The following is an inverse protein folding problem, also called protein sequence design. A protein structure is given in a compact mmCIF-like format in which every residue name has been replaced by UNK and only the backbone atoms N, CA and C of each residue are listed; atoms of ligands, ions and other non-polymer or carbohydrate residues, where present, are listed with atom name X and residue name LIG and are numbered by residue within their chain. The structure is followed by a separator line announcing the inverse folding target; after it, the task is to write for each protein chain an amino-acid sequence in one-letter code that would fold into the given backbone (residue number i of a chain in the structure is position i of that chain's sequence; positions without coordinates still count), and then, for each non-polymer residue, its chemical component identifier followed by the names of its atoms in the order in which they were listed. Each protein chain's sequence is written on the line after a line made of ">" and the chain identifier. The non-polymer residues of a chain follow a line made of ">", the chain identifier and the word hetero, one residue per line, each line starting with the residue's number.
data_IF_849599716812
#
_entry.id   IF_849599716812
#
_cell.length_a   1.000
_cell.length_b   1.000
_cell.length_c   1.000
_cell.angle_alpha   90.00
_cell.angle_beta   90.00
_cell.angle_gamma   90.00
#
_symmetry.space_group_name_H-M   'P 1'
#
loop_
_entity.id
_entity.type
_entity.pdbx_description
1 polymer ?
#
# COMPACT_ATOMS: atom_id res chain seq x y z
N UNK A 1 11.01 14.72 12.55
CA UNK A 1 10.24 15.87 13.77
C UNK A 1 8.80 15.48 13.88
N UNK A 2 7.75 14.68 14.46
CA UNK A 2 6.61 14.44 14.33
C UNK A 2 5.92 15.91 14.83
N UNK A 3 4.97 16.53 14.08
CA UNK A 3 4.38 17.77 14.24
C UNK A 3 3.12 17.74 15.30
N UNK A 4 3.51 18.33 16.47
CA UNK A 4 2.38 18.74 17.53
C UNK A 4 0.73 18.40 16.35
N UNK A 5 0.38 18.69 16.05
CA UNK A 5 -1.00 18.14 14.97
C UNK A 5 -0.81 16.77 15.34
N UNK A 6 0.15 16.01 15.22
CA UNK A 6 0.66 14.40 15.26
C UNK A 6 0.12 13.75 16.33
N UNK A 7 0.31 14.80 17.69
CA UNK A 7 0.20 14.63 18.69
C UNK A 7 -1.38 15.01 19.38
N UNK A 8 -2.20 15.45 19.13
CA UNK A 8 -3.03 16.09 19.34
C UNK A 8 -4.31 15.65 18.63
N UNK A 9 -3.87 15.15 17.01
CA UNK A 9 -5.01 14.37 16.44
C UNK A 9 -5.63 12.81 17.37
N UNK A 10 -6.70 13.12 17.50
CA UNK A 10 -7.00 11.25 18.30
C UNK A 10 -7.33 10.40 17.12
N UNK A 11 -6.06 9.49 17.74
CA UNK A 11 -5.43 9.22 16.25
C UNK A 11 -6.41 8.11 15.45
N UNK A 12 -6.52 8.51 14.34
CA UNK A 12 -7.83 7.69 13.36
C UNK A 12 -7.53 6.48 13.61
N UNK A 13 -9.03 5.98 13.80
CA UNK A 13 -9.65 4.78 13.89
C UNK A 13 -9.48 3.55 13.01
N UNK A 14 -8.37 2.45 13.70
CA UNK A 14 -8.06 1.51 12.98
C UNK A 14 -8.71 1.16 11.38
N UNK A 15 -8.75 0.63 10.65
CA UNK A 15 -9.43 -0.07 9.43
C UNK A 15 -9.86 -1.12 9.94
N UNK A 16 -8.63 -1.79 10.59
CA UNK A 16 -8.73 -3.22 10.57
C UNK A 16 -8.53 -3.47 12.21
N UNK A 17 -9.30 -4.02 12.67
CA UNK A 17 -9.38 -5.04 13.98
C UNK A 17 -9.17 -6.35 14.32
N UNK A 18 -8.94 -6.96 15.31
CA UNK A 18 -9.09 -8.41 16.15
C UNK A 18 -10.08 -8.82 15.27
N UNK A 19 -11.25 -8.42 15.08
CA UNK A 19 -12.85 -8.90 15.08
C UNK A 19 -13.44 -8.44 13.42
N UNK A 20 -12.37 -7.54 12.82
CA UNK A 20 -13.08 -7.36 11.35
C UNK A 20 -12.99 -8.46 10.74
N UNK A 21 -14.33 -8.96 10.06
CA UNK A 21 -14.51 -10.12 9.50
C UNK A 21 -13.95 -10.10 7.97
N UNK A 22 -13.11 -11.69 7.44
CA UNK A 22 -12.75 -11.84 6.35
C UNK A 22 -13.70 -11.23 4.90
N UNK A 23 -13.20 -10.76 3.98
CA UNK A 23 -13.85 -9.89 3.00
C UNK A 23 -14.46 -8.23 3.26
N UNK A 24 -13.54 -7.64 4.49
CA UNK A 24 -14.26 -6.63 4.74
C UNK A 24 -13.26 -6.00 3.78
N UNK A 25 -13.25 -4.84 2.98
CA UNK A 25 -12.70 -4.03 2.49
C UNK A 25 -13.02 -2.20 2.97
N UNK A 26 -11.55 -1.64 2.72
CA UNK A 26 -11.85 0.08 3.15
C UNK A 26 -10.94 0.36 1.98
N UNK A 27 -11.85 1.73 1.46
CA UNK A 27 -10.86 2.15 0.22
C UNK A 27 -11.17 3.96 0.51
N UNK A 28 -10.07 4.72 0.23
CA UNK A 28 -10.45 6.15 0.31
C UNK A 28 -9.15 6.83 0.04
N UNK A 29 -9.18 8.44 0.20
CA UNK A 29 -7.96 8.95 -0.51
C UNK A 29 -6.58 9.48 0.63
N UNK A 30 -5.63 9.11 0.40
CA UNK A 30 -4.60 8.97 1.20
C UNK A 30 -4.40 10.09 1.71
N UNK A 31 -4.46 10.45 2.62
CA UNK A 31 -4.25 11.86 3.33
C UNK A 31 -3.02 11.80 3.67
N UNK A 32 -2.39 11.41 4.48
CA UNK A 32 -1.26 10.62 4.69
C UNK A 32 -0.44 9.07 4.55
N UNK A 33 0.66 9.11 5.19
CA UNK A 33 1.57 7.84 4.90
C UNK A 33 2.77 8.16 5.45
N UNK A 34 2.93 7.33 6.62
CA UNK A 34 4.41 7.74 7.07
C UNK A 34 4.82 5.83 7.57
N UNK A 35 6.24 6.18 8.02
CA UNK A 35 6.87 4.80 8.25
C UNK A 35 7.75 5.18 9.66
N UNK A 36 6.79 4.30 10.50
CA UNK A 36 7.10 3.88 11.86
C UNK A 36 7.61 2.87 12.41
N UNK A 37 8.35 2.67 13.49
CA UNK A 37 8.77 1.09 14.21
C UNK A 37 7.25 0.85 14.79
N UNK A 38 7.24 -0.73 14.97
CA UNK A 38 5.94 -1.36 15.35
C UNK A 38 6.30 -1.20 17.26
N UNK A 39 5.00 -0.88 17.78
CA UNK A 39 5.59 -1.15 19.33
C UNK A 39 4.42 -2.09 19.39
N UNK A 40 4.58 -2.81 20.98
CA UNK A 40 3.61 -3.75 21.01
C UNK A 40 2.64 -3.00 21.67
N UNK A 41 1.23 -3.51 21.70
CA UNK A 41 -0.19 -3.64 21.80
C UNK A 41 -0.09 -3.47 23.39
N UNK A 42 0.08 -4.26 24.48
CA UNK A 42 0.24 -4.36 25.38
C UNK A 42 1.25 -3.02 26.40
N UNK A 43 2.86 -3.97 25.93
CA UNK A 43 3.31 -3.13 26.63
C UNK A 43 4.18 -1.57 26.37
N UNK A 44 3.27 -1.09 24.88
CA UNK A 44 3.80 0.22 24.36
C UNK A 44 5.11 0.37 24.06
N UNK A 45 6.03 -0.85 24.02
CA UNK A 45 7.26 -0.99 23.70
C UNK A 45 7.89 -1.42 22.40
N UNK A 46 8.67 -0.07 21.89
CA UNK A 46 8.97 -1.00 20.20
C UNK A 46 9.54 -2.09 20.09
N UNK A 47 9.29 -2.73 18.97
CA UNK A 47 9.64 -3.99 18.97
C UNK A 47 10.79 -4.21 17.91
N UNK A 48 11.06 -5.30 18.33
CA UNK A 48 13.18 -5.43 17.25
C UNK A 48 12.63 -6.80 16.65
N UNK A 49 13.65 -7.13 16.24
CA UNK A 49 13.99 -8.61 15.44
C UNK A 49 14.88 -8.82 16.67
N UNK A 50 15.56 -10.63 16.37
CA UNK A 50 16.21 -11.32 17.11
C UNK A 50 18.03 -10.99 17.28
N UNK A 51 18.13 -9.65 16.07
CA UNK A 51 19.40 -9.43 15.58
C UNK A 51 19.26 -7.92 15.95
N UNK A 52 18.46 -7.36 16.86
CA UNK A 52 18.18 -6.19 17.46
C UNK A 52 18.00 -5.16 15.99
N UNK A 53 17.65 -5.21 14.97
CA UNK A 53 16.85 -4.85 13.75
C UNK A 53 15.45 -3.76 14.11
N UNK A 54 15.03 -2.82 14.42
CA UNK A 54 13.68 -2.44 14.46
C UNK A 54 12.49 -2.75 13.46
N UNK A 55 11.55 -3.62 13.64
CA UNK A 55 10.14 -3.85 13.32
C UNK A 55 9.55 -2.55 12.32
N UNK A 56 10.03 -2.74 11.76
CA UNK A 56 9.37 -1.02 10.64
C UNK A 56 7.95 -1.45 10.17
N UNK A 57 6.93 -0.25 10.47
CA UNK A 57 5.63 -0.56 9.84
C UNK A 57 5.53 0.83 8.79
N UNK A 58 4.82 0.62 7.59
CA UNK A 58 3.46 2.09 7.09
C UNK A 58 2.61 1.80 7.73
N UNK A 59 2.31 3.24 8.03
CA UNK A 59 0.89 3.68 8.42
C UNK A 59 0.48 4.70 6.76
N UNK A 60 -0.53 4.31 6.50
CA UNK A 60 -1.76 4.61 5.83
C UNK A 60 -2.88 5.52 6.28
N UNK A 61 -3.28 6.48 6.35
CA UNK A 61 -3.90 7.52 6.45
C UNK A 61 -5.00 7.80 5.59
N UNK A 62 -6.62 7.23 5.34
CA UNK A 62 -7.39 7.43 4.39
C UNK A 62 -8.47 8.08 5.01
N UNK A 63 -9.12 9.19 3.98
CA UNK A 63 -10.33 9.46 4.19
C UNK A 63 -10.99 9.04 3.47
N UNK A 64 -12.13 8.34 4.48
CA UNK A 64 -13.35 7.27 3.59
C UNK A 64 -14.68 8.27 4.31
N UNK A 65 -15.56 7.47 3.57
CA UNK A 65 -17.19 8.18 3.45
C UNK A 65 -17.87 7.60 5.33
N UNK A 66 -16.54 6.22 5.74
CA UNK A 66 -17.70 5.75 6.55
C UNK A 66 -17.50 6.76 8.50
N UNK A 67 -18.85 6.63 8.86
CA UNK A 67 -18.56 7.31 9.98
C UNK A 67 -19.16 6.34 11.07
N UNK A 68 -18.11 5.92 12.11
CA UNK A 68 -19.03 5.08 13.33
C UNK A 68 -19.90 5.95 14.18
N UNK A 69 -19.68 7.39 14.86
CA UNK A 69 -20.33 8.10 15.18
C UNK A 69 -20.35 9.72 14.99
N UNK A 70 -20.88 10.40 15.46
CA UNK A 70 -20.66 11.93 15.74
C UNK A 70 -19.20 12.55 15.35
N UNK A 71 -18.34 12.41 16.39
CA UNK A 71 -17.01 12.39 16.49
C UNK A 71 -15.75 11.83 15.52
N UNK A 72 -16.59 10.88 14.94
CA UNK A 72 -15.67 10.02 13.60
C UNK A 72 -15.64 11.13 12.73
N UNK A 73 -13.87 11.32 12.05
CA UNK A 73 -13.66 12.09 11.57
C UNK A 73 -13.60 11.47 10.01
N UNK A 74 -14.05 9.97 10.02
CA UNK A 74 -13.98 9.41 9.07
C UNK A 74 -12.85 8.95 8.41
N UNK A 75 -11.47 9.17 9.14
CA UNK A 75 -10.38 8.84 8.43
C UNK A 75 -9.82 7.67 9.58
N UNK A 76 -8.94 6.56 8.51
CA UNK A 76 -9.03 5.05 8.74
C UNK A 76 -7.09 5.04 8.63
N UNK A 77 -6.99 4.42 9.82
CA UNK A 77 -5.38 3.92 9.77
C UNK A 77 -5.46 2.71 9.45
N UNK A 78 -4.55 2.45 8.27
CA UNK A 78 -4.02 1.01 7.97
C UNK A 78 -2.70 0.70 7.80
N UNK A 79 -2.64 0.01 9.08
CA UNK A 79 -1.33 -0.61 9.41
C UNK A 79 -0.18 -1.89 8.41
N UNK A 80 0.25 -1.60 7.76
CA UNK A 80 1.07 -2.14 6.69
C UNK A 80 2.70 -2.67 7.32
N UNK A 81 2.94 -4.10 7.42
CA UNK A 81 4.35 -4.25 7.96
C UNK A 81 4.95 -4.20 6.84
N UNK A 82 6.51 -3.42 7.25
CA UNK A 82 6.94 -3.46 6.43
C UNK A 82 8.46 -4.59 5.68
N UNK A 83 7.63 -5.77 5.92
CA UNK A 83 8.07 -6.88 5.94
C UNK A 83 7.25 -7.87 5.47
N UNK A 84 7.73 -9.41 5.40
CA UNK A 84 6.92 -10.79 5.10
C UNK A 84 5.38 -9.94 3.95
N UNK A 85 4.22 -11.08 3.70
CA UNK A 85 3.46 -10.82 2.91
C UNK A 85 2.88 -9.46 2.78
N UNK A 86 2.87 -8.68 3.96
CA UNK A 86 2.25 -7.24 3.56
C UNK A 86 3.06 -6.12 3.27
N UNK A 87 4.88 -5.98 3.28
CA UNK A 87 5.33 -5.97 2.65
C UNK A 87 5.23 -6.05 0.56
N UNK A 88 5.25 -7.17 0.31
CA UNK A 88 4.92 -7.84 -0.87
C UNK A 88 3.58 -7.18 -1.76
N UNK A 89 2.31 -7.73 -0.91
CA UNK A 89 1.36 -7.04 -1.59
C UNK A 89 1.19 -5.66 -1.88
N UNK A 90 2.07 -5.25 -0.61
CA UNK A 90 2.39 -3.40 -1.36
C UNK A 90 2.98 -3.01 -2.32
N UNK A 91 4.21 -4.19 -2.11
CA UNK A 91 4.69 -3.60 -3.31
C UNK A 91 4.12 -3.96 -4.90
N UNK A 92 3.36 -4.77 -4.77
CA UNK A 92 2.94 -5.45 -6.02
C UNK A 92 1.15 -3.97 -6.24
N UNK A 93 0.90 -4.05 -5.34
CA UNK A 93 0.07 -2.71 -5.43
C UNK A 93 0.62 -1.62 -6.33
N UNK A 94 1.89 -1.35 -5.96
CA UNK A 94 2.74 -0.12 -6.25
C UNK A 94 2.79 -0.23 -7.45
N UNK A 95 3.27 -1.41 -8.05
CA UNK A 95 3.87 -1.67 -9.86
C UNK A 95 2.86 -2.06 -10.32
N UNK A 96 1.53 -2.48 -10.15
CA UNK A 96 0.35 -2.59 -10.36
C UNK A 96 -0.22 -1.25 -10.72
N UNK A 97 -0.23 -0.07 -10.10
CA UNK A 97 -0.65 1.38 -10.13
C UNK A 97 0.22 1.96 -11.04
N UNK A 98 1.05 1.16 -11.29
CA UNK A 98 2.43 1.58 -12.21
C UNK A 98 3.45 3.03 -12.02
N UNK A 99 3.60 2.96 -10.55
CA UNK A 99 4.93 3.50 -9.31
C UNK A 99 5.93 3.12 -9.75
N UNK A 100 6.94 3.71 -9.44
CA UNK A 100 8.14 3.00 -9.16
C UNK A 100 8.55 3.11 -7.69
N UNK A 101 8.60 4.03 -6.79
CA UNK A 101 8.35 4.85 -5.83
C UNK A 101 7.50 4.40 -4.93
N UNK A 102 6.99 3.87 -3.62
CA UNK A 102 6.46 4.09 -2.64
C UNK A 102 6.01 5.64 -1.90
N UNK A 103 7.06 6.34 -2.07
CA UNK A 103 6.40 7.63 -1.55
C UNK A 103 5.65 8.30 -2.93
N UNK A 104 5.72 7.91 -4.00
CA UNK A 104 4.97 8.35 -4.63
C UNK A 104 3.41 7.74 -4.76
N UNK A 105 3.92 6.60 -4.75
CA UNK A 105 2.03 5.68 -4.26
C UNK A 105 1.34 6.31 -3.74
N UNK A 106 1.86 6.02 -2.63
CA UNK A 106 1.18 6.55 -0.98
C UNK A 106 1.30 8.38 -0.66
N UNK A 107 1.39 8.99 -1.93
CA UNK A 107 1.29 10.42 -2.14
C UNK A 107 -0.20 10.65 -1.31
N UNK A 108 0.16 11.84 -0.88
CA UNK A 108 -1.87 12.38 -0.34
C UNK A 108 -2.17 12.59 -1.50
N UNK A 109 -3.52 12.52 -1.95
CA UNK A 109 -4.77 13.09 -3.15
C UNK A 109 -4.86 11.43 -3.65
N UNK A 110 -3.69 10.45 -3.92
CA UNK A 110 -4.05 9.09 -4.69
C UNK A 110 -5.03 8.45 -3.50
N UNK A 111 -5.98 7.17 -4.67
CA UNK A 111 -6.74 6.58 -3.58
C UNK A 111 -5.78 5.10 -3.47
N UNK A 112 -6.07 4.49 -1.88
CA UNK A 112 -6.24 3.52 -1.95
C UNK A 112 -6.76 2.80 -1.30
N UNK A 113 -6.68 1.39 -1.82
CA UNK A 113 -7.98 0.10 -0.92
C UNK A 113 -6.78 -0.96 -0.46
N UNK A 114 -7.80 -1.07 0.82
CA UNK A 114 -7.43 -2.53 1.52
C UNK A 114 -8.16 -3.91 1.58
N UNK A 115 -8.55 -4.86 1.24
CA UNK A 115 -9.20 -6.04 1.84
C UNK A 115 -8.36 -7.22 2.63
N UNK A 116 -8.98 -7.11 3.92
CA UNK A 116 -9.02 -8.08 4.61
C UNK A 116 -9.11 -9.75 3.80
N UNK A 117 -8.21 -10.71 2.92
CA UNK A 117 -8.93 -11.78 2.35
C UNK A 117 -8.90 -12.68 3.08
N UNK A 118 -8.31 -13.23 4.07
CA UNK A 118 -8.34 -14.73 4.93
C UNK A 118 -7.00 -14.20 5.90
N UNK A 119 -6.98 -15.72 6.42
CA UNK A 119 -6.49 -15.99 7.77
C UNK A 119 -5.21 -17.27 7.34
N UNK A 120 -3.66 -16.95 7.76
CA UNK A 120 -3.12 -17.84 7.71
C UNK A 120 -2.30 -18.33 8.87
N UNK A 121 -2.25 -19.46 9.23
CA UNK A 121 -1.28 -20.39 10.58
C UNK A 121 -0.03 -19.38 10.57
N UNK A 122 -0.24 -19.39 12.12
CA UNK A 122 1.44 -18.24 12.29
C UNK A 122 2.16 -19.32 13.04
N UNK A 123 3.42 -19.49 13.14
CA UNK A 123 3.84 -20.48 14.01
C UNK A 123 3.88 -19.64 15.31
N UNK A 124 3.37 -18.65 15.44
CA UNK A 124 3.24 -19.02 16.88
C UNK A 124 1.56 -18.56 17.51
N UNK A 125 0.67 -19.66 17.17
CA UNK A 125 -0.16 -19.36 17.40
C UNK A 125 -1.42 -18.48 17.33
N UNK A 126 -1.36 -17.50 16.88
CA UNK A 126 -2.35 -16.77 16.11
C UNK A 126 -2.39 -16.87 14.87
N UNK A 127 -3.45 -17.00 14.13
CA UNK A 127 -3.17 -17.09 12.67
C UNK A 127 -2.74 -15.43 12.17
N UNK A 128 -2.15 -15.36 11.11
CA UNK A 128 -1.86 -14.27 10.53
C UNK A 128 -2.68 -13.65 9.84
N UNK A 129 -3.27 -12.26 9.65
CA UNK A 129 -4.34 -11.42 8.68
C UNK A 129 -3.66 -11.34 7.29
N UNK A 130 -4.40 -11.55 6.54
CA UNK A 130 -3.29 -11.72 4.70
C UNK A 130 -3.96 -10.80 4.42
N UNK A 131 -3.69 -9.61 3.56
CA UNK A 131 -3.92 -8.59 2.73
C UNK A 131 -4.17 -7.99 1.41
N UNK A 132 -4.65 -7.82 0.74
CA UNK A 132 -4.79 -7.54 -0.68
C UNK A 132 -4.67 -5.86 -0.66
N UNK A 133 -3.75 -5.31 -1.54
CA UNK A 133 -3.83 -3.85 -1.78
C UNK A 133 -4.28 -3.61 -3.26
N UNK A 134 -4.45 -2.37 -3.41
CA UNK A 134 -4.69 -1.35 -4.61
C UNK A 134 -4.18 0.19 -4.47
N UNK A 135 -3.95 0.10 -5.46
CA UNK A 135 -3.58 2.08 -5.85
C UNK A 135 -4.03 2.62 -6.96
N UNK A 136 -4.80 3.79 -7.01
CA UNK A 136 -4.87 4.20 -8.30
C UNK A 136 -4.44 5.90 -7.77
N UNK A 137 -3.70 6.02 -9.24
CA UNK A 137 -3.39 7.86 -9.07
C UNK A 137 -4.47 8.59 -8.61
N UNK A 138 -4.17 9.51 -7.96
CA UNK A 138 -5.30 10.59 -7.64
C UNK A 138 -5.89 11.69 -9.43
N UNK A 139 -6.77 12.25 -9.12
CA UNK A 139 -6.76 13.42 -10.26
C UNK A 139 -6.14 14.19 -10.29
N UNK A 140 -5.41 14.69 -9.24
CA UNK A 140 -5.23 16.26 -8.83
C UNK A 140 -3.14 15.55 -8.78
N UNK A 141 -2.39 14.38 -8.62
CA UNK A 141 -1.17 14.00 -8.57
C UNK A 141 -0.52 14.44 -10.41
N UNK A 142 0.68 15.10 -10.53
CA UNK A 142 0.81 14.89 -12.06
C UNK A 142 1.89 14.18 -12.28
N UNK A 143 1.09 13.60 -13.36
CA UNK A 143 1.63 12.05 -14.02
C UNK A 143 2.58 12.69 -14.36
N UNK A 144 4.33 12.02 -14.22
CA UNK A 144 5.35 12.46 -14.52
C UNK A 144 5.49 11.16 -15.65
N UNK A 145 4.94 11.45 -16.47
CA UNK A 145 5.44 10.88 -18.10
C UNK A 145 4.19 9.48 -18.19
N UNK A 146 3.47 9.73 -18.56
CA UNK A 146 2.88 9.42 -19.81
C UNK A 146 1.48 9.80 -20.16
N UNK A 147 1.58 10.45 -21.54
CA UNK A 147 0.50 11.00 -22.51
C UNK A 147 0.69 10.92 -23.72
N UNK A 148 0.31 9.85 -24.28
CA UNK A 148 -1.00 10.41 -25.53
C UNK A 148 -1.99 9.48 -25.51
N UNK A 149 -3.39 9.80 -25.26
CA UNK A 149 -4.62 10.17 -25.78
C UNK A 149 -5.83 10.27 -25.16
N UNK A 150 -5.95 11.74 -24.97
CA UNK A 150 -7.41 12.04 -24.63
C UNK A 150 -7.67 13.62 -24.36
N UNK A 151 -8.47 13.93 -25.61
CA UNK A 151 -8.89 15.26 -25.69
C UNK A 151 -9.60 16.27 -24.58
N UNK A 152 -8.58 17.33 -23.75
CA UNK A 152 -9.27 18.29 -23.42
C UNK A 152 -10.73 18.47 -23.94
N UNK A 153 -11.75 18.31 -23.65
CA UNK A 153 -13.18 19.23 -23.06
C UNK A 153 -13.26 20.66 -22.67
N UNK A 154 -12.80 21.45 -23.07
CA UNK A 154 -13.25 22.61 -22.66
C UNK A 154 -14.62 22.79 -22.16
N UNK A 155 -14.98 22.44 -20.65
CA UNK A 155 -16.43 23.15 -20.08
C UNK A 155 -16.69 24.72 -20.33
N UNK A 156 -17.44 24.71 -21.58
CA UNK A 156 -18.07 26.53 -21.56
C UNK A 156 -19.25 26.26 -20.50
N UNK A 157 -18.70 27.06 -19.85
CA UNK A 157 -19.82 28.14 -18.56
C UNK A 157 -20.74 28.71 -19.22
N UNK A 158 -21.64 28.55 -19.91
CA UNK A 158 -23.07 29.48 -20.46
C UNK A 158 -23.34 30.18 -19.06
N UNK A 159 -22.98 31.30 -19.37
CA UNK A 159 -23.62 32.45 -18.51
C UNK A 159 -25.22 32.55 -19.13
N UNK A 160 -26.19 32.74 -18.73
CA UNK A 160 -27.27 33.44 -19.31
C UNK A 160 -27.42 34.98 -19.04
N UNK A 161 -28.01 35.17 -20.36
CA UNK A 161 -28.25 36.12 -21.03
C UNK A 161 -28.98 37.60 -20.26
N UNK A 162 -28.85 38.80 -20.22
CA UNK A 162 -29.72 39.74 -19.11
C UNK A 162 -29.73 40.37 -20.84
N UNK A 163 -31.45 40.17 -20.57
CA UNK A 163 -32.06 40.13 -21.51
C UNK A 163 -32.63 42.05 -21.67
N UNK A 164 -31.93 43.25 -21.04
CA UNK A 164 -32.11 44.60 -20.89
C UNK A 164 -30.42 45.40 -21.01
N UNK A 165 -29.53 44.98 -22.09
CA UNK A 165 -28.75 46.02 -22.66
C UNK A 165 -29.15 46.34 -24.28
N UNK A 166 -29.54 47.53 -23.98
CA UNK A 166 -29.60 48.10 -25.42
C UNK A 166 -28.41 48.65 -25.61
N UNK A 167 -28.15 48.46 -26.70
CA UNK A 167 -26.66 49.34 -27.45
C UNK A 167 -26.74 50.58 -27.55
N UNK A 168 -26.11 51.55 -27.52
CA UNK A 168 -25.44 52.43 -28.75
C UNK A 168 -23.54 52.15 -28.97
N UNK A 169 -23.60 51.99 -30.87
CA UNK A 169 -22.23 52.40 -31.32
C UNK A 169 -21.50 53.76 -31.10
N UNK A 170 -20.89 54.08 -31.09
CA UNK A 170 -20.14 54.86 -31.51
C UNK A 170 -18.49 55.20 -31.46
N UNK A 171 -17.94 55.65 -32.73
CA UNK A 171 -16.70 56.15 -33.13
C UNK A 171 -15.46 56.16 -32.69
N UNK A 172 -14.38 55.79 -33.87
CA UNK A 172 -12.89 55.79 -33.44
C UNK A 172 -12.62 56.61 -32.74
N UNK A 173 -10.78 56.27 -32.14
CA UNK A 173 -10.17 57.10 -31.84
C UNK A 173 -8.36 56.43 -32.43
N UNK A 174 -7.94 56.44 -33.14
CA UNK A 174 -6.16 56.48 -33.60
C UNK A 174 -5.45 56.94 -32.67
N UNK A 175 -4.72 56.65 -31.60
CA UNK A 175 -3.48 57.05 -30.80
C UNK A 175 -2.57 55.96 -30.21
N UNK A 176 -1.76 55.45 -31.00
CA UNK A 176 -0.47 54.12 -30.20
C UNK A 176 0.04 54.64 -28.97
N UNK A 177 0.15 53.67 -28.81
CA UNK A 177 1.42 53.56 -27.29
C UNK A 177 1.81 52.35 -27.00
N UNK A 178 2.94 51.77 -26.70
CA UNK A 178 3.96 50.74 -27.25
C UNK A 178 3.84 49.29 -26.44
N UNK A 179 4.49 48.35 -27.60
CA UNK A 179 4.70 46.90 -27.42
C UNK A 179 5.60 47.12 -25.80
N UNK A 180 5.16 46.29 -25.02
CA UNK A 180 6.49 45.80 -23.93
C UNK A 180 7.66 44.87 -24.44
N UNK A 181 8.85 45.26 -24.87
CA UNK A 181 9.94 44.91 -24.60
C UNK A 181 10.03 43.89 -23.57
N UNK A 182 9.94 42.48 -23.84
CA UNK A 182 10.94 41.28 -22.97
C UNK A 182 12.16 41.79 -22.27
N UNK A 183 12.34 41.66 -21.09
CA UNK A 183 14.13 41.66 -20.68
C UNK A 183 14.16 40.14 -20.89
N UNK A 184 15.42 40.17 -22.02
CA UNK A 184 16.29 38.87 -21.69
C UNK A 184 16.91 38.38 -20.93
N UNK A 185 16.61 37.43 -19.63
CA UNK A 185 17.58 37.13 -18.83
C UNK A 185 18.53 36.47 -19.21
N UNK A 186 20.04 37.01 -18.99
CA UNK A 186 21.15 35.93 -19.31
C UNK A 186 21.15 34.89 -18.15
N UNK A 187 21.55 33.66 -18.59
CA UNK A 187 21.52 32.46 -18.21
C UNK A 187 22.74 32.37 -17.35
N UNK A 188 23.50 32.32 -16.33
CA UNK A 188 25.32 32.30 -15.90
C UNK A 188 24.90 30.23 -15.90
N UNK A 189 26.29 29.94 -16.06
CA UNK A 189 26.36 28.46 -16.46
C UNK A 189 26.15 27.73 -15.22
N UNK A 190 26.01 26.78 -14.65
CA UNK A 190 25.95 25.93 -13.54
C UNK A 190 26.87 25.28 -13.08
N UNK A 191 27.49 25.21 -12.54
CA UNK A 191 28.79 25.17 -11.10
C UNK A 191 28.73 23.51 -10.99
N UNK A 192 29.94 22.90 -11.82
CA UNK A 192 30.08 21.45 -11.37
C UNK A 192 30.12 21.35 -10.04
N UNK A 193 29.35 20.43 -9.37
CA UNK A 193 29.40 19.81 -8.06
C UNK A 193 30.37 18.68 -8.01
N UNK A 194 30.77 18.51 -6.86
CA UNK A 194 32.02 17.45 -6.75
C UNK A 194 31.55 16.15 -6.64
N UNK A 195 32.00 15.02 -7.62
CA UNK A 195 31.43 14.12 -7.45
C UNK A 195 32.16 13.04 -5.97
N UNK A 196 30.65 12.48 -5.40
CA UNK A 196 31.02 11.89 -4.11
C UNK A 196 31.80 10.41 -4.74
N UNK A 197 33.07 10.16 -4.01
CA UNK A 197 33.84 8.98 -3.87
C UNK A 197 33.04 7.51 -3.34
N UNK A 198 33.07 6.70 -4.12
CA UNK A 198 32.50 5.08 -3.91
C UNK A 198 33.67 4.74 -3.25
N UNK A 199 32.41 4.09 -2.07
CA UNK A 199 33.64 3.47 -0.89
C UNK A 199 34.07 1.97 -2.03
N UNK A 200 34.80 1.22 -1.33
CA UNK A 200 35.34 -0.29 -1.63
C UNK A 200 34.50 -1.24 -1.53
N UNK A 201 34.16 -2.40 -2.39
CA UNK A 201 33.51 -3.24 -1.88
C UNK A 201 34.43 -3.93 -0.87
N UNK A 202 33.87 -4.68 0.58
CA UNK A 202 33.60 -5.41 1.45
C UNK A 202 33.40 -7.20 1.03
N UNK A 203 34.81 -7.85 0.98
CA UNK A 203 34.47 -9.28 1.01
C UNK A 203 32.80 -9.67 1.77
N UNK A 204 32.33 -10.74 0.81
CA UNK A 204 31.46 -11.29 1.38
C UNK A 204 31.95 -12.86 2.23
N UNK A 205 31.75 -12.72 3.59
CA UNK A 205 31.89 -14.39 4.14
C UNK A 205 31.09 -15.37 3.58
N UNK A 206 31.17 -16.33 2.72
CA UNK A 206 31.57 -17.59 2.69
C UNK A 206 30.58 -18.61 3.29
N UNK A 207 28.93 -18.65 3.43
CA UNK A 207 28.42 -19.75 4.40
C UNK A 207 28.66 -20.46 3.49
N UNK A 208 29.44 -21.90 4.63
CA UNK A 208 29.24 -23.53 4.41
C UNK A 208 28.20 -23.41 5.26
N UNK A 209 27.05 -24.81 4.51
CA UNK A 209 25.95 -25.40 5.13
C UNK A 209 27.16 -26.41 5.67
N UNK A 210 27.43 -26.44 7.16
CA UNK A 210 27.83 -27.73 7.71
C UNK A 210 26.91 -28.85 7.88
N UNK A 211 27.16 -30.26 7.68
CA UNK A 211 25.76 -31.08 7.56
C UNK A 211 26.32 -31.81 8.97
N UNK A 212 25.51 -31.53 9.84
CA UNK A 212 25.17 -32.67 11.00
C UNK A 212 24.27 -33.77 10.88
N UNK A 213 24.33 -34.59 10.39
CA UNK A 213 23.80 -35.81 11.01
C UNK A 213 23.55 -36.30 12.50
N UNK A 214 22.35 -36.41 12.48
CA UNK A 214 22.02 -37.50 14.23
C UNK A 214 22.40 -38.55 14.08
N UNK A 215 23.52 -38.67 14.69
CA UNK A 215 23.65 -39.95 15.73
C UNK A 215 22.48 -40.25 16.72
N UNK A 216 21.46 -40.99 17.01
CA UNK A 216 20.67 -41.03 17.68
C UNK A 216 21.25 -42.06 19.20
N UNK A 217 20.55 -41.91 20.49
CA UNK A 217 20.92 -42.44 21.38
C UNK A 217 20.03 -43.65 21.17
N UNK A 218 20.48 -45.12 21.27
CA UNK A 218 19.93 -45.86 21.88
C UNK A 218 19.68 -46.25 23.39
N UNK A 219 18.43 -47.07 23.79
CA UNK A 219 18.23 -47.08 25.29
C UNK A 219 17.56 -48.63 24.93
N UNK A 220 18.73 -50.00 25.77
CA UNK A 220 18.16 -50.70 25.98
C UNK A 220 17.80 -51.40 27.52
N UNK A 221 16.18 -52.28 27.34
CA UNK A 221 15.54 -52.65 28.00
C UNK A 221 14.19 -51.91 28.67
N UNK A 222 13.18 -52.55 27.73
CA UNK A 222 12.09 -53.04 28.88
C UNK A 222 10.69 -53.77 27.31
N UNK A 223 11.32 -54.83 27.35
CA UNK A 223 10.56 -55.65 25.98
C UNK A 223 8.77 -55.18 26.15
N UNK A 224 8.34 -54.28 25.40
CA UNK A 224 7.15 -53.84 25.29
C UNK A 224 7.19 -53.63 23.51
N UNK A 225 6.50 -53.92 22.57
CA UNK A 225 6.18 -53.97 21.46
C UNK A 225 5.16 -52.86 21.12
N UNK A 226 5.85 -51.77 21.26
CA UNK A 226 5.21 -50.61 20.51
C UNK A 226 5.15 -50.74 19.04
N UNK A 227 3.96 -50.43 18.37
CA UNK A 227 3.55 -50.30 17.25
C UNK A 227 4.48 -48.81 17.03
N UNK A 228 4.86 -49.15 15.67
CA UNK A 228 5.79 -47.61 15.10
C UNK A 228 4.79 -46.58 15.14
N UNK A 229 4.87 -45.10 15.83
CA UNK A 229 4.23 -44.43 15.87
C UNK A 229 3.75 -43.93 14.03
N UNK A 230 2.45 -43.69 14.00
CA UNK A 230 2.58 -43.52 12.47
C UNK A 230 3.48 -42.73 12.08
N UNK A 231 4.01 -42.44 10.70
CA UNK A 231 5.18 -41.73 10.23
C UNK A 231 4.29 -40.29 10.15
N UNK A 232 4.70 -39.38 10.97
CA UNK A 232 4.61 -37.87 11.10
C UNK A 232 4.25 -37.96 9.61
N UNK A 233 2.74 -37.70 9.75
CA UNK A 233 2.02 -36.95 8.24
C UNK A 233 2.91 -35.98 7.88
N UNK A 234 3.41 -36.20 6.57
CA UNK A 234 3.69 -34.77 5.45
C UNK A 234 3.36 -33.69 6.01
N UNK A 235 4.33 -32.73 6.47
CA UNK A 235 3.92 -31.47 7.01
C UNK A 235 3.04 -31.07 5.82
N UNK A 236 1.75 -30.58 6.33
CA UNK A 236 0.40 -30.19 5.31
C UNK A 236 0.99 -29.08 4.97
N UNK A 237 0.63 -29.21 3.29
CA UNK A 237 1.33 -28.14 2.58
C UNK A 237 0.46 -26.80 2.53
N UNK A 238 1.39 -25.71 2.62
CA UNK A 238 1.16 -24.71 3.01
C UNK A 238 -0.48 -24.09 2.56
N UNK A 239 -1.00 -23.75 3.35
CA UNK A 239 -2.56 -23.27 3.28
C UNK A 239 -2.72 -22.24 2.43
N UNK A 240 -2.57 -22.55 1.39
CA UNK A 240 -2.61 -21.12 0.46
C UNK A 240 -4.14 -20.68 0.51
N UNK A 241 -4.11 -19.30 0.82
CA UNK A 241 -5.47 -18.80 0.57
C UNK A 241 -6.63 -19.49 -0.20
N UNK A 242 -7.62 -20.29 0.14
CA UNK A 242 -8.62 -20.44 -0.90
C UNK A 242 -9.42 -20.03 -2.14
N UNK A 243 -9.52 -18.45 -1.75
CA UNK A 243 -9.64 -17.49 -2.91
C UNK A 243 -8.18 -17.74 -3.63
N UNK A 244 -7.17 -17.32 -3.57
CA UNK A 244 -5.97 -17.46 -3.99
C UNK A 244 -5.94 -18.78 -4.96
N UNK A 245 -6.02 -19.74 -4.63
CA UNK A 245 -6.12 -20.79 -5.06
C UNK A 245 -7.01 -21.30 -5.94
N UNK A 246 -8.53 -20.58 -5.82
CA UNK A 246 -9.64 -20.89 -6.75
C UNK A 246 -9.03 -19.59 -7.89
N UNK A 247 -8.83 -18.98 -7.90
CA UNK A 247 -8.06 -17.79 -9.20
C UNK A 247 -7.41 -18.07 -9.86
N UNK A 248 -6.28 -19.21 -9.25
CA UNK A 248 -5.53 -19.63 -10.12
C UNK A 248 -5.96 -20.98 -10.96
N UNK A 249 -7.32 -21.44 -10.88
CA UNK A 249 -7.64 -22.62 -10.87
C UNK A 249 -8.57 -21.91 -12.32
N UNK A 250 -8.74 -21.11 -12.42
CA UNK A 250 -9.72 -20.28 -13.17
C UNK A 250 -10.89 -20.17 -12.90
N UNK A 251 -11.36 -20.32 -11.41
CA UNK A 251 -13.02 -19.97 -11.49
C UNK A 251 -12.90 -18.76 -11.41
N UNK A 252 -14.12 -18.93 -12.20
CA UNK A 252 -15.01 -17.69 -11.98
C UNK A 252 -15.44 -16.76 -10.74
N UNK A 253 -15.97 -15.39 -10.57
CA UNK A 253 -15.93 -14.77 -9.20
C UNK A 253 -17.05 -14.90 -8.88
N UNK A 254 -17.94 -15.52 -9.86
CA UNK A 254 -19.53 -16.00 -8.48
C UNK A 254 -18.80 -17.15 -7.79
N UNK A 255 -18.36 -18.03 -8.39
CA UNK A 255 -17.82 -19.29 -7.69
C UNK A 255 -16.68 -18.72 -6.18
N UNK A 256 -15.94 -18.13 -6.89
CA UNK A 256 -14.92 -17.59 -5.56
C UNK A 256 -15.99 -16.72 -4.29
N UNK A 257 -16.95 -15.76 -4.72
CA UNK A 257 -17.56 -15.59 -3.50
C UNK A 257 -18.74 -16.33 -3.19
N UNK A 258 -19.39 -17.72 -3.52
CA UNK A 258 -19.54 -18.33 -3.42
C UNK A 258 -18.94 -19.54 -2.18
N UNK A 259 -17.79 -19.88 -2.97
CA UNK A 259 -17.23 -20.74 -1.68
C UNK A 259 -15.95 -19.83 -0.54
N UNK A 260 -15.96 -18.67 -0.77
CA UNK A 260 -14.94 -17.92 0.48
C UNK A 260 -15.45 -16.82 1.05
N UNK A 261 -17.19 -16.27 0.53
CA UNK A 261 -18.16 -15.39 0.90
C UNK A 261 -17.45 -13.88 0.33
N UNK A 262 -16.07 -13.67 -0.34
CA UNK A 262 -15.88 -12.58 -0.70
C UNK A 262 -16.57 -11.62 -1.30
N UNK A 263 -16.53 -10.26 -1.54
CA UNK A 263 -17.28 -9.51 -2.22
C UNK A 263 -16.54 -9.15 -3.82
N UNK A 264 -17.40 -9.09 -4.51
CA UNK A 264 -16.62 -8.74 -6.11
C UNK A 264 -15.18 -7.89 -6.22
N UNK A 265 -15.64 -6.71 -5.29
CA UNK A 265 -14.42 -5.75 -5.44
C UNK A 265 -12.96 -6.49 -4.60
N UNK A 266 -13.11 -7.11 -3.94
CA UNK A 266 -12.57 -7.69 -2.98
C UNK A 266 -11.78 -8.65 -3.87
N UNK A 267 -11.78 -9.93 -4.65
CA UNK A 267 -12.01 -10.87 -5.77
C UNK A 267 -11.14 -9.74 -7.42
N UNK A 268 -11.87 -8.97 -7.53
CA UNK A 268 -11.23 -7.80 -8.18
C UNK A 268 -9.91 -7.44 -8.13
N UNK A 269 -9.95 -6.81 -7.13
CA UNK A 269 -8.30 -6.45 -6.28
C UNK A 269 -6.91 -8.17 -6.38
N UNK A 270 -7.82 -8.74 -5.53
CA UNK A 270 -6.68 -10.21 -5.94
C UNK A 270 -6.95 -10.42 -7.11
N UNK A 271 -7.41 -10.46 -8.17
CA UNK A 271 -6.83 -10.84 -9.40
C UNK A 271 -5.70 -9.82 -10.10
N UNK A 272 -6.26 -8.78 -10.20
CA UNK A 272 -5.12 -7.64 -10.69
C UNK A 272 -3.90 -8.16 -9.78
N UNK A 273 -3.63 -8.05 -8.95
CA UNK A 273 -2.27 -8.24 -7.91
C UNK A 273 -1.72 -10.17 -8.35
N UNK A 274 -2.60 -10.97 -8.45
CA UNK A 274 -1.77 -12.12 -9.01
C UNK A 274 -2.00 -12.11 -10.81
N UNK A 275 -2.26 -11.16 -11.01
CA UNK A 275 -1.70 -10.81 -12.63
C UNK A 275 -0.65 -10.05 -13.38
N UNK A 276 0.12 -10.15 -11.87
CA UNK A 276 1.42 -9.08 -11.86
C UNK A 276 2.55 -9.54 -11.62
#
# INVERSE_FOLDING_TARGET
>A
MSSLDDLLSTGAKSAFTRDTPVGTQVRGTIISATQRQKTDYVTKQPKFWDDGSPQMQVIVSIQTDQRSDADDDGVRSIYIKAWGKDKIALSDAIRDAGFTKATEALAPGNIFAAAFIGEEPSGKGNPMKVYAYQIQRGANVPALDANPFGAQQPVQQSVPANPWATAPAADANPFGAPQPTAPTQSVPAPFSAPQPVQPAPTPQPQYQPSVQTPVGPVNPTTGEVLTPPAAPAAPAAPVENPAVALIRQGADDATIQAQTGLTPDVIAIMRQQLAS
#
